data_IF_817597047734
#
_entry.id   IF_817597047734
#
_cell.length_a   1.000
_cell.length_b   1.000
_cell.length_c   1.000
_cell.angle_alpha   90.00
_cell.angle_beta   90.00
_cell.angle_gamma   90.00
#
_symmetry.space_group_name_H-M   'P 1'
#
loop_
_entity.id
_entity.type
_entity.pdbx_description
1 polymer ?
#
# COMPACT_ATOMS: atom_id res chain seq x y z
N UNK A 1 8.44 -7.23 -10.61
CA UNK A 1 8.10 -6.84 -9.32
C UNK A 1 7.03 -6.53 -8.37
N UNK A 2 7.26 -6.27 -7.14
CA UNK A 2 5.90 -5.84 -6.31
C UNK A 2 5.50 -4.25 -6.94
N UNK A 3 4.21 -4.06 -6.86
CA UNK A 3 3.76 -2.63 -7.61
C UNK A 3 2.94 -2.23 -6.40
N UNK A 4 2.12 -2.46 -6.10
CA UNK A 4 1.48 -1.85 -4.88
C UNK A 4 0.93 -2.82 -3.76
N UNK A 5 0.75 -2.62 -2.67
CA UNK A 5 0.54 -3.22 -1.58
C UNK A 5 -0.78 -2.46 -0.54
N UNK A 6 -2.01 -3.44 -0.35
CA UNK A 6 -3.01 -3.03 0.43
C UNK A 6 -3.53 -3.89 1.08
N UNK A 7 -3.33 -3.66 2.88
CA UNK A 7 -3.76 -4.02 3.66
C UNK A 7 -5.53 -3.89 4.12
N UNK A 8 -6.13 -4.92 4.05
CA UNK A 8 -7.95 -4.16 4.74
C UNK A 8 -8.34 -5.46 5.11
N UNK A 9 -9.49 -4.92 6.38
CA UNK A 9 -10.13 -5.75 7.18
C UNK A 9 -11.16 -6.72 6.57
N UNK A 10 -11.35 -7.63 6.14
CA UNK A 10 -12.08 -8.77 5.97
C UNK A 10 -13.94 -8.67 6.09
N UNK A 11 -14.31 -8.27 7.40
CA UNK A 11 -15.39 -8.22 8.00
C UNK A 11 -16.72 -7.06 7.24
N UNK A 12 -15.78 -5.84 6.72
CA UNK A 12 -16.23 -5.03 6.01
C UNK A 12 -15.48 -4.62 5.13
N UNK A 13 -14.75 -5.04 4.44
CA UNK A 13 -13.69 -4.51 3.38
C UNK A 13 -13.48 -3.01 3.34
N UNK A 14 -12.84 -2.52 4.84
CA UNK A 14 -12.32 -1.89 5.88
C UNK A 14 -10.76 -1.41 5.46
N UNK A 15 -10.48 -0.29 4.37
CA UNK A 15 -8.46 -0.48 4.08
C UNK A 15 -8.49 -0.04 5.20
N UNK A 16 -7.10 -0.32 5.53
CA UNK A 16 -6.01 -0.47 7.25
C UNK A 16 -5.10 0.39 6.89
N UNK A 17 -4.39 -0.02 5.98
CA UNK A 17 -3.01 0.55 4.89
C UNK A 17 -3.17 0.58 3.55
N UNK A 18 -2.43 1.28 3.12
CA UNK A 18 -2.07 0.86 1.40
C UNK A 18 -0.24 1.88 1.31
N UNK A 19 0.36 1.08 0.28
CA UNK A 19 1.37 1.44 -0.34
C UNK A 19 1.14 2.90 -1.06
N UNK A 20 2.15 3.78 -0.45
CA UNK A 20 2.07 4.91 -1.94
C UNK A 20 2.45 4.56 -3.01
N UNK A 21 2.17 4.65 -3.73
CA UNK A 21 2.45 4.19 -5.36
C UNK A 21 2.58 5.75 -6.15
N UNK A 22 3.93 5.85 -7.00
CA UNK A 22 4.07 6.90 -7.65
C UNK A 22 3.01 6.76 -9.17
N UNK A 23 2.51 8.06 -9.70
CA UNK A 23 1.85 8.78 -10.24
C UNK A 23 1.54 7.64 -11.85
N UNK A 24 2.45 7.05 -11.86
CA UNK A 24 2.71 6.91 -13.41
C UNK A 24 2.39 5.27 -12.76
N UNK A 25 2.55 4.67 -11.74
CA UNK A 25 1.98 3.48 -11.05
C UNK A 25 0.65 3.69 -11.13
N UNK A 26 -0.14 4.51 -10.37
CA UNK A 26 -1.50 4.66 -10.33
C UNK A 26 -2.88 4.81 -11.68
N UNK A 27 -1.46 5.59 -12.47
CA UNK A 27 -2.77 5.45 -13.41
C UNK A 27 -2.49 4.00 -14.20
N UNK A 28 -1.32 3.30 -14.40
CA UNK A 28 -1.30 2.17 -14.94
C UNK A 28 -2.07 1.00 -13.79
N UNK A 29 -2.36 0.91 -12.67
CA UNK A 29 -2.84 0.06 -12.22
C UNK A 29 -4.01 0.85 -11.37
N UNK A 30 -4.91 1.60 -12.19
CA UNK A 30 -6.16 1.88 -11.71
C UNK A 30 -7.61 0.94 -11.79
N UNK A 31 -7.21 0.19 -12.62
CA UNK A 31 -8.43 -0.69 -13.52
C UNK A 31 -7.76 -1.84 -12.34
N UNK A 32 -6.81 -2.64 -11.90
CA UNK A 32 -6.23 -3.46 -11.09
C UNK A 32 -6.60 -3.33 -9.49
N UNK A 33 -6.44 -2.26 -9.09
CA UNK A 33 -6.70 -1.76 -8.12
C UNK A 33 -8.41 -1.82 -7.71
N UNK A 34 -9.29 -1.43 -8.83
CA UNK A 34 -10.67 -1.53 -8.64
C UNK A 34 -10.71 -3.27 -8.37
N UNK A 35 -10.05 -4.07 -9.21
CA UNK A 35 -10.38 -5.23 -9.04
C UNK A 35 -9.76 -5.50 -7.91
N UNK A 36 -8.86 -5.19 -7.14
CA UNK A 36 -8.53 -5.87 -5.33
C UNK A 36 -9.55 -5.33 -4.68
N UNK A 37 -10.03 -3.66 -4.94
CA UNK A 37 -11.22 -4.35 -3.94
C UNK A 37 -13.07 -4.71 -4.32
N UNK A 38 -12.93 -5.32 -5.49
CA UNK A 38 -14.03 -6.49 -5.94
C UNK A 38 -13.19 -7.86 -5.01
N UNK A 39 -12.16 -7.80 -5.35
CA UNK A 39 -11.54 -9.29 -3.98
C UNK A 39 -11.55 -8.76 -2.72
N UNK A 40 -11.26 -8.14 -2.36
CA UNK A 40 -11.52 -7.56 -0.74
C UNK A 40 -13.22 -7.49 -0.29
N UNK A 41 -14.28 -7.28 -1.03
CA UNK A 41 -15.61 -7.61 -0.69
C UNK A 41 -16.17 -9.19 -1.48
N UNK A 42 -15.43 -9.92 -1.82
CA UNK A 42 -15.75 -11.10 -2.27
C UNK A 42 -15.00 -12.00 -0.99
N UNK A 43 -13.69 -11.69 0.12
CA UNK A 43 -13.41 -12.52 0.92
C UNK A 43 -14.15 -12.63 2.01
N UNK A 44 -14.23 -13.73 2.56
CA UNK A 44 -14.58 -13.91 3.65
C UNK A 44 -14.25 -15.20 4.91
N UNK A 45 -14.54 -15.27 5.91
CA UNK A 45 -13.67 -15.82 6.90
C UNK A 45 -13.74 -17.80 6.33
N UNK A 46 -14.23 -17.94 5.05
CA UNK A 46 -14.09 -19.37 4.52
C UNK A 46 -13.24 -19.74 3.07
N UNK A 47 -12.95 -18.14 2.86
CA UNK A 47 -11.69 -18.35 1.98
C UNK A 47 -10.63 -18.54 2.38
N UNK A 48 -9.83 -19.49 1.14
CA UNK A 48 -8.51 -19.73 1.46
C UNK A 48 -7.23 -18.88 2.06
N UNK A 49 -7.03 -18.99 3.16
CA UNK A 49 -5.87 -18.34 3.75
C UNK A 49 -4.70 -17.34 3.21
N UNK A 50 -4.49 -18.25 1.77
CA UNK A 50 -3.27 -18.08 1.06
C UNK A 50 -3.42 -18.35 -0.18
N UNK A 51 -3.97 -17.07 -1.41
CA UNK A 51 -4.11 -17.66 -2.69
C UNK A 51 -3.48 -16.84 -3.92
N UNK A 52 -3.37 -17.53 -5.09
CA UNK A 52 -2.78 -16.05 -6.17
C UNK A 52 -4.41 -15.88 -7.03
N UNK A 53 -4.30 -14.88 -7.61
CA UNK A 53 -5.14 -14.47 -8.86
C UNK A 53 -4.30 -13.71 -9.69
N UNK A 54 -4.43 -14.88 -10.81
CA UNK A 54 -3.92 -14.40 -11.97
C UNK A 54 -5.18 -12.88 -12.26
N UNK A 55 -4.52 -11.62 -13.08
CA UNK A 55 -5.37 -11.18 -14.28
C UNK A 55 -4.54 -10.42 -15.38
N UNK A 56 -4.25 -10.83 -16.14
CA UNK A 56 -3.47 -10.73 -17.21
C UNK A 56 -1.67 -10.75 -17.10
N UNK A 57 -1.52 -9.19 -17.29
CA UNK A 57 0.07 -8.58 -16.85
C UNK A 57 0.09 -9.02 -15.16
N UNK A 58 -0.96 -8.72 -14.64
CA UNK A 58 -0.67 -8.74 -13.15
C UNK A 58 -1.21 -9.80 -12.42
N UNK A 59 -1.05 -10.21 -10.83
CA UNK A 59 -0.87 -11.46 -10.09
C UNK A 59 -1.12 -10.34 -9.07
N UNK A 60 -2.34 -10.96 -8.46
CA UNK A 60 -2.29 -11.08 -7.23
C UNK A 60 -2.18 -11.97 -6.20
N UNK A 61 -1.56 -11.52 -4.87
CA UNK A 61 -1.07 -12.48 -3.88
C UNK A 61 -1.40 -12.03 -2.51
N UNK A 62 -2.77 -12.63 -1.78
CA UNK A 62 -2.34 -12.30 -0.45
C UNK A 62 -2.68 -13.66 0.70
N UNK A 63 -2.18 -12.61 1.44
CA UNK A 63 -2.46 -13.47 2.83
C UNK A 63 -3.55 -13.25 3.61
N UNK A 64 -4.72 -14.34 4.47
CA UNK A 64 -5.48 -13.58 5.49
C UNK A 64 -4.72 -14.34 6.45
N UNK A 65 -4.34 -13.28 7.59
CA UNK A 65 -4.31 -14.04 9.10
C UNK A 65 -5.22 -12.92 9.81
N UNK A 66 -5.93 -13.60 10.94
CA UNK A 66 -7.40 -13.63 11.89
C UNK A 66 -8.25 -12.71 10.86
N UNK A 67 -8.21 -11.28 11.12
CA UNK A 67 -9.42 -10.56 10.30
C UNK A 67 -9.23 -9.44 9.42
N UNK A 68 -7.21 -9.90 9.05
CA UNK A 68 -7.02 -8.91 8.04
C UNK A 68 -6.68 -9.63 6.85
N UNK A 69 -6.74 -9.20 5.65
CA UNK A 69 -5.89 -9.89 4.46
C UNK A 69 -4.96 -8.35 4.01
N UNK A 70 -4.14 -9.08 3.67
CA UNK A 70 -2.86 -8.75 2.95
C UNK A 70 -2.65 -8.89 1.53
N UNK A 71 -2.72 -8.07 0.91
CA UNK A 71 -2.93 -8.53 -0.62
C UNK A 71 -1.84 -7.29 -1.47
N UNK A 72 -0.75 -8.07 -2.08
CA UNK A 72 0.21 -7.31 -3.08
C UNK A 72 -0.47 -7.53 -4.77
N UNK A 73 -0.28 -6.41 -5.42
CA UNK A 73 0.16 -6.52 -6.58
C UNK A 73 1.18 -6.52 -7.33
N UNK A 74 1.99 -7.88 -8.17
CA UNK A 74 2.98 -7.95 -8.71
C UNK A 74 3.02 -7.88 -10.40
N UNK A 75 4.03 -8.03 -10.49
CA UNK A 75 3.92 -8.48 -12.28
C UNK A 75 3.68 -10.15 -12.38
N UNK A 76 3.67 -10.77 -13.23
CA UNK A 76 3.51 -11.91 -13.18
C UNK A 76 4.19 -12.70 -13.36
N UNK A 77 5.74 -12.05 -14.08
CA UNK A 77 7.16 -12.67 -13.60
C UNK A 77 7.98 -12.45 -12.85
N UNK A 78 7.02 -11.69 -11.83
CA UNK A 78 7.52 -11.94 -10.04
C UNK A 78 7.52 -13.45 -9.36
N UNK A 79 8.89 -14.17 -8.59
CA UNK A 79 8.91 -15.25 -8.40
C UNK A 79 7.25 -15.27 -7.26
N UNK A 80 6.64 -16.16 -7.39
CA UNK A 80 5.30 -16.20 -6.41
C UNK A 80 5.89 -16.15 -4.57
N UNK A 81 7.45 -17.32 -4.73
CA UNK A 81 7.80 -17.82 -3.37
C UNK A 81 8.14 -16.36 -2.94
N UNK A 82 8.49 -15.61 -3.49
CA UNK A 82 8.81 -13.80 -3.04
C UNK A 82 7.63 -13.18 -2.59
N UNK A 83 6.70 -13.13 -3.48
CA UNK A 83 6.02 -12.20 -3.01
C UNK A 83 5.27 -12.90 -2.02
N UNK A 84 4.92 -14.10 -1.76
CA UNK A 84 4.50 -14.41 0.11
C UNK A 84 5.58 -14.34 0.67
N UNK A 85 6.38 -14.25 1.12
CA UNK A 85 7.80 -14.04 1.53
C UNK A 85 7.72 -12.66 2.14
N UNK A 86 7.27 -11.66 0.94
CA UNK A 86 7.23 -10.14 1.20
C UNK A 86 5.69 -10.21 2.28
N UNK A 87 4.94 -10.67 1.91
CA UNK A 87 3.51 -10.30 2.30
C UNK A 87 3.57 -11.32 3.91
N UNK A 88 4.41 -12.14 4.05
CA UNK A 88 5.08 -12.73 5.36
C UNK A 88 4.87 -12.28 6.22
N UNK A 89 6.27 -10.99 5.85
CA UNK A 89 6.76 -10.03 6.41
C UNK A 89 5.98 -8.72 6.92
N UNK A 90 5.04 -8.76 5.94
CA UNK A 90 4.14 -7.60 6.74
C UNK A 90 3.23 -7.81 7.86
N UNK A 91 3.04 -9.52 7.38
CA UNK A 91 1.89 -10.23 8.49
C UNK A 91 2.29 -9.86 9.77
N UNK A 92 3.30 -10.29 9.88
CA UNK A 92 4.23 -10.36 11.41
C UNK A 92 4.48 -8.64 11.83
N UNK A 93 5.64 -7.97 11.12
CA UNK A 93 5.17 -6.66 11.49
C UNK A 93 3.99 -6.08 11.94
N UNK A 94 3.08 -5.82 10.82
CA UNK A 94 1.54 -5.38 11.18
C UNK A 94 0.59 -5.95 12.58
N UNK A 95 0.90 -7.39 12.63
CA UNK A 95 0.22 -7.78 13.76
C UNK A 95 0.64 -7.59 15.34
N UNK A 96 2.39 -7.43 15.07
CA UNK A 96 3.10 -6.88 16.32
C UNK A 96 2.81 -5.88 16.64
N UNK A 97 2.46 -4.31 15.15
CA UNK A 97 2.58 -3.04 15.92
C UNK A 97 1.07 -2.91 16.16
N UNK A 98 0.16 -3.60 15.61
CA UNK A 98 -1.35 -3.31 15.66
C UNK A 98 -2.91 -4.25 15.25
N UNK A 99 -1.73 -5.39 16.25
CA UNK A 99 -2.99 -6.47 15.51
C UNK A 99 -4.47 -6.38 16.80
N UNK A 100 -4.30 -5.69 17.85
CA UNK A 100 -4.82 -5.26 19.40
C UNK A 100 -5.66 -4.33 18.69
N UNK A 101 -5.59 -3.69 17.78
CA UNK A 101 -6.42 -2.20 17.40
C UNK A 101 -6.92 -2.31 16.39
N UNK A 102 -7.18 -3.59 15.68
CA UNK A 102 -7.38 -3.70 14.27
C UNK A 102 -9.15 -4.46 14.00
N UNK A 103 -9.14 -4.65 15.51
CA UNK A 103 -10.62 -5.59 15.96
C UNK A 103 -11.47 -4.30 16.50
N UNK A 104 -10.94 -3.19 17.19
CA UNK A 104 -11.68 -2.16 17.48
C UNK A 104 -12.88 -2.00 16.41
N UNK A 105 -14.35 -1.32 16.99
CA UNK A 105 -14.74 -0.79 16.17
C UNK A 105 -14.35 0.94 16.24
N UNK A 106 -15.71 1.67 15.04
CA UNK A 106 -15.26 2.85 14.65
C UNK A 106 -13.60 3.50 13.94
N UNK A 107 -12.94 2.28 13.63
CA UNK A 107 -11.75 2.61 12.88
C UNK A 107 -12.20 3.53 11.50
N UNK A 108 -11.39 4.46 11.37
CA UNK A 108 -11.29 5.47 10.34
C UNK A 108 -10.55 4.55 8.89
N UNK A 109 -11.11 4.67 8.23
CA UNK A 109 -10.47 4.13 6.58
C UNK A 109 -9.19 4.64 6.49
N UNK A 110 -8.05 3.75 6.38
CA UNK A 110 -6.30 4.16 6.44
C UNK A 110 -6.37 4.48 7.62
N UNK A 111 -6.46 4.21 9.01
CA UNK A 111 -6.34 4.12 10.14
C UNK A 111 -4.85 4.43 10.51
N UNK A 112 -3.90 3.24 9.68
CA UNK A 112 -2.49 2.68 9.80
C UNK A 112 -1.41 3.15 8.87
N UNK A 113 -2.00 4.61 8.03
CA UNK A 113 -1.19 4.83 7.37
C UNK A 113 0.42 5.08 7.52
N UNK A 114 0.93 5.36 8.74
CA UNK A 114 2.16 5.03 9.12
C UNK A 114 2.58 3.56 8.87
N UNK A 115 2.25 2.61 8.45
CA UNK A 115 2.85 1.22 8.02
C UNK A 115 3.29 1.24 6.74
N UNK A 116 2.61 2.31 6.07
CA UNK A 116 3.12 2.92 4.69
C UNK A 116 4.93 2.50 4.87
N UNK A 117 5.27 3.27 5.86
CA UNK A 117 7.19 3.71 5.70
C UNK A 117 7.49 2.17 5.68
N UNK A 118 7.04 0.92 6.48
CA UNK A 118 7.62 -0.20 6.10
C UNK A 118 7.43 -0.45 5.39
N UNK A 119 6.54 -0.60 4.33
CA UNK A 119 5.68 -1.29 3.33
C UNK A 119 7.13 -0.95 2.49
N UNK A 120 7.30 0.56 1.96
CA UNK A 120 8.10 1.10 1.14
C UNK A 120 9.39 -0.02 1.15
N UNK A 121 10.21 0.20 2.53
CA UNK A 121 11.08 -0.61 3.10
C UNK A 121 11.39 -1.45 2.53
N UNK A 122 10.23 -2.45 2.73
CA UNK A 122 10.03 -3.59 2.18
C UNK A 122 10.24 -4.27 0.73
N UNK A 123 9.38 -3.26 0.10
CA UNK A 123 9.28 -3.31 -0.64
C UNK A 123 10.23 -3.12 -1.75
N UNK A 124 11.20 -2.23 -1.48
CA UNK A 124 12.75 -2.04 -1.87
C UNK A 124 13.54 -2.82 -1.87
N UNK A 125 13.76 -3.76 -0.72
CA UNK A 125 14.14 -5.17 -0.37
C UNK A 125 14.16 -5.89 -1.72
N UNK A 126 12.48 -6.00 -1.34
CA UNK A 126 12.15 -7.38 -2.33
C UNK A 126 11.81 -6.96 -3.97
N UNK A 127 12.30 -5.58 -4.39
CA UNK A 127 12.59 -5.52 -5.71
C UNK A 127 14.19 -5.34 -6.01
N UNK A 128 15.37 -5.18 -5.23
CA UNK A 128 16.17 -5.33 -5.31
C UNK A 128 17.03 -7.06 -5.87
N UNK A 129 16.97 -6.83 -6.75
CA UNK A 129 17.45 -8.53 -7.70
C UNK A 129 18.94 -9.15 -6.72
N UNK A 130 20.05 -8.47 -6.28
CA UNK A 130 21.04 -8.66 -5.14
C UNK A 130 20.19 -9.38 -3.99
N UNK A 131 19.88 -8.77 -3.17
CA UNK A 131 18.88 -8.93 -2.39
C UNK A 131 18.20 -10.44 -2.40
N UNK A 132 17.52 -10.27 -3.51
CA UNK A 132 16.42 -11.75 -3.56
C UNK A 132 16.86 -12.87 -3.94
N UNK A 133 18.16 -13.17 -4.52
CA UNK A 133 19.45 -14.42 -3.89
C UNK A 133 19.90 -14.69 -2.97
N UNK A 134 19.86 -13.63 -2.07
CA UNK A 134 20.19 -14.05 -0.98
C UNK A 134 19.27 -15.06 -0.08
N UNK A 135 17.70 -13.87 0.02
CA UNK A 135 16.42 -14.01 0.40
C UNK A 135 16.06 -15.35 -0.12
N UNK A 136 15.99 -15.47 -1.48
CA UNK A 136 15.75 -17.43 -1.91
C UNK A 136 16.42 -18.16 -1.23
N UNK A 137 17.79 -18.19 -0.84
CA UNK A 137 18.48 -18.91 0.03
C UNK A 137 18.49 -19.08 0.97
N UNK A 138 18.09 -17.86 1.72
CA UNK A 138 17.81 -18.10 3.13
C UNK A 138 16.49 -18.32 3.68
N UNK A 139 15.21 -18.34 2.77
CA UNK A 139 13.56 -18.73 2.81
C UNK A 139 13.69 -19.99 2.24
N UNK A 140 14.88 -21.14 2.54
CA UNK A 140 14.24 -22.65 2.28
C UNK A 140 13.16 -22.96 2.91
N UNK A 141 12.58 -22.61 4.48
CA UNK A 141 11.90 -22.70 5.29
C UNK A 141 10.80 -22.26 4.93
N UNK A 142 10.35 -21.41 3.76
CA UNK A 142 9.07 -21.26 3.34
C UNK A 142 8.41 -22.28 2.41
N UNK A 143 7.72 -23.30 2.91
CA UNK A 143 7.29 -24.38 2.97
C UNK A 143 5.86 -24.71 2.05
N UNK A 144 6.03 -25.00 0.81
CA UNK A 144 4.75 -25.07 0.03
C UNK A 144 4.19 -24.21 -0.76
N UNK A 145 4.78 -23.24 -1.21
CA UNK A 145 4.05 -22.30 -1.94
C UNK A 145 3.16 -22.27 -2.99
N UNK A 146 3.59 -24.14 -3.81
CA UNK A 146 3.07 -24.84 -4.28
C UNK A 146 1.72 -25.38 -4.23
N UNK A 147 1.70 -25.29 -3.04
CA UNK A 147 -0.08 -25.82 -2.80
C UNK A 147 -0.97 -24.68 -2.53
N UNK A 148 -0.18 -23.56 -2.75
CA UNK A 148 -1.04 -22.09 -3.04
C UNK A 148 -1.92 -22.16 -4.19
N UNK A 149 -3.23 -22.26 -3.76
CA UNK A 149 -4.35 -22.13 -5.17
C UNK A 149 -4.03 -20.88 -5.98
N UNK A 150 -4.13 -20.89 -6.96
CA UNK A 150 -3.84 -19.86 -8.44
C UNK A 150 -5.78 -20.22 -8.64
N UNK A 151 -6.31 -19.03 -8.77
CA UNK A 151 -8.01 -18.77 -9.41
C UNK A 151 -7.62 -17.88 -10.54
N UNK A 152 -8.27 -17.23 -11.34
CA UNK A 152 -8.71 -16.20 -12.38
C UNK A 152 -9.46 -14.92 -11.75
N UNK A 153 -9.22 -14.61 -12.30
CA UNK A 153 -9.79 -12.85 -12.04
C UNK A 153 -10.80 -12.42 -12.83
N UNK A 154 -11.18 -13.50 -13.98
CA UNK A 154 -12.20 -13.45 -15.09
C UNK A 154 -13.30 -14.49 -14.40
N UNK A 155 -12.24 -15.58 -13.51
CA UNK A 155 -13.77 -16.27 -12.89
C UNK A 155 -14.11 -16.00 -11.79
N UNK A 156 -13.72 -14.96 -11.20
CA UNK A 156 -13.88 -14.42 -9.37
C UNK A 156 -15.17 -13.13 -10.44
N UNK A 157 -14.44 -12.47 -11.55
CA UNK A 157 -15.69 -11.50 -11.62
C UNK A 157 -17.05 -11.88 -11.97
N UNK A 158 -17.46 -12.94 -12.83
CA UNK A 158 -18.04 -13.69 -14.07
C UNK A 158 -19.07 -14.56 -12.66
N UNK A 159 -18.56 -14.91 -11.03
CA UNK A 159 -19.52 -15.56 -10.26
C UNK A 159 -20.38 -14.62 -9.58
N UNK A 160 -19.81 -13.61 -9.68
CA UNK A 160 -20.80 -12.76 -8.86
C UNK A 160 -21.31 -11.83 -9.43
N UNK A 161 -21.21 -11.06 -10.99
CA UNK A 161 -22.15 -10.04 -11.82
C UNK A 161 -23.29 -10.67 -12.62
N UNK A 162 -24.14 -10.15 -12.58
CA UNK A 162 -24.97 -9.94 -12.85
C UNK A 162 -25.40 -8.50 -12.39
N UNK A 163 -25.16 -7.53 -13.23
CA UNK A 163 -25.93 -6.09 -12.76
C UNK A 163 -25.00 -5.58 -11.41
N UNK A 164 -24.41 -4.68 -11.99
CA UNK A 164 -23.96 -2.71 -11.46
C UNK A 164 -23.33 -2.67 -10.69
N UNK A 165 -22.21 -1.34 -11.55
CA UNK A 165 -21.38 -0.45 -10.91
C UNK A 165 -20.16 -1.00 -10.93
N UNK A 166 -19.10 -0.79 -12.07
CA UNK A 166 -17.84 -0.55 -12.30
C UNK A 166 -17.51 1.10 -12.01
N UNK A 167 -18.58 1.95 -12.06
CA UNK A 167 -18.22 3.69 -12.04
C UNK A 167 -17.90 4.12 -10.44
N UNK A 168 -18.95 3.29 -9.36
CA UNK A 168 -18.71 4.21 -7.90
C UNK A 168 -17.75 4.01 -7.18
N UNK A 169 -16.66 2.29 -7.78
CA UNK A 169 -15.51 1.84 -7.11
C UNK A 169 -14.68 2.82 -6.85
N UNK A 170 -14.31 3.67 -8.15
CA UNK A 170 -13.80 4.55 -8.80
C UNK A 170 -13.53 6.13 -8.30
N UNK A 171 -14.32 6.57 -7.55
CA UNK A 171 -15.37 7.43 -7.06
C UNK A 171 -14.40 7.62 -5.38
N UNK A 172 -14.36 6.22 -4.81
CA UNK A 172 -13.80 6.09 -3.19
C UNK A 172 -12.44 6.01 -3.62
N UNK A 173 -12.02 5.61 -4.47
CA UNK A 173 -10.68 5.52 -5.18
C UNK A 173 -9.62 6.50 -5.37
N UNK A 174 -10.62 7.67 -6.30
CA UNK A 174 -10.04 8.84 -6.38
C UNK A 174 -10.23 9.88 -4.63
N UNK A 175 -10.44 9.87 -3.96
CA UNK A 175 -11.38 10.74 -2.73
C UNK A 175 -9.98 10.44 -1.88
N UNK A 176 -9.61 8.82 -2.16
CA UNK A 176 -8.98 7.70 -0.96
C UNK A 176 -7.53 8.39 -1.38
N UNK A 177 -7.55 8.23 -2.31
CA UNK A 177 -6.02 8.74 -3.20
C UNK A 177 -5.65 9.85 -2.95
N UNK A 178 -6.91 11.25 -3.18
CA UNK A 178 -6.86 12.26 -3.38
C UNK A 178 -6.50 12.84 -1.51
N UNK A 179 -7.16 12.04 -0.42
CA UNK A 179 -6.43 12.10 0.61
C UNK A 179 -5.52 12.28 0.99
N UNK A 180 -4.01 10.92 -0.05
CA UNK A 180 -2.59 10.76 0.63
C UNK A 180 -2.34 11.46 -0.29
N UNK A 181 -2.29 12.07 -1.32
CA UNK A 181 -1.59 13.33 -1.87
C UNK A 181 -1.92 14.86 -1.15
N UNK A 182 -3.06 14.44 -0.57
CA UNK A 182 -2.66 16.02 0.33
C UNK A 182 -2.18 16.24 1.69
N UNK A 183 -2.56 14.45 2.01
CA UNK A 183 -1.19 14.74 3.38
C UNK A 183 0.22 14.46 2.82
N UNK A 184 0.83 13.60 2.28
CA UNK A 184 1.92 13.90 1.58
C UNK A 184 2.33 15.21 0.89
N UNK A 185 1.80 16.21 0.12
CA UNK A 185 1.89 17.64 0.27
C UNK A 185 2.07 18.48 1.43
N UNK A 186 1.19 18.43 2.83
CA UNK A 186 1.49 18.68 3.81
C UNK A 186 2.54 18.81 4.47
N UNK A 187 2.88 17.22 4.58
CA UNK A 187 4.52 16.86 4.67
C UNK A 187 5.71 17.35 4.17
N UNK A 188 5.28 17.66 3.30
CA UNK A 188 6.52 18.19 2.34
C UNK A 188 6.59 19.60 2.29
N UNK A 189 5.35 20.27 2.61
CA UNK A 189 5.80 21.55 2.89
C UNK A 189 6.00 22.37 4.50
N UNK A 190 5.48 21.18 4.81
CA UNK A 190 6.46 21.08 6.54
C UNK A 190 7.73 20.58 6.53
N UNK A 191 8.82 20.16 5.85
CA UNK A 191 9.69 19.91 5.73
C UNK A 191 9.96 20.92 4.98
N UNK A 192 9.65 21.77 4.07
CA UNK A 192 10.27 22.82 3.24
C UNK A 192 10.31 23.85 4.06
N UNK A 193 8.98 24.42 4.94
CA UNK A 193 9.05 25.61 5.71
C UNK A 193 10.71 25.22 7.26
N UNK A 194 10.56 24.15 7.92
CA UNK A 194 11.53 23.34 8.38
C UNK A 194 13.11 23.74 7.95
N UNK A 195 13.35 23.31 6.80
CA UNK A 195 14.24 23.43 5.99
C UNK A 195 14.68 25.18 5.50
N UNK A 196 13.99 25.76 5.23
CA UNK A 196 14.08 26.88 4.35
C UNK A 196 13.48 28.37 5.55
N UNK A 197 13.02 28.43 6.77
CA UNK A 197 12.31 29.29 7.61
C UNK A 197 13.38 29.71 8.76
N UNK A 198 14.32 29.06 9.03
CA UNK A 198 15.52 29.53 10.05
C UNK A 198 16.48 30.71 8.75
N UNK A 199 16.64 30.47 7.32
CA UNK A 199 18.04 31.44 6.94
C UNK A 199 16.78 32.20 6.05
N UNK A 200 15.62 32.22 5.80
CA UNK A 200 14.74 33.37 5.36
C UNK A 200 14.66 34.75 6.55
N UNK A 201 13.94 34.26 7.75
CA UNK A 201 14.00 35.10 9.18
C UNK A 201 15.78 35.80 9.03
N UNK A 202 16.77 35.02 9.23
CA UNK A 202 17.94 35.77 9.67
C UNK A 202 18.23 36.83 8.40
N UNK A 203 17.90 36.60 6.80
CA UNK A 203 17.84 37.36 5.72
C UNK A 203 17.20 38.68 5.72
N UNK A 204 15.36 38.28 6.21
CA UNK A 204 14.93 39.74 6.42
C UNK A 204 15.74 40.52 7.39
N UNK A 205 16.07 39.66 8.76
CA UNK A 205 16.51 41.11 9.85
C UNK A 205 17.50 41.43 9.28
N UNK A 206 18.67 41.18 8.48
CA UNK A 206 19.53 41.40 7.91
C UNK A 206 19.57 42.63 6.90
N UNK A 207 18.45 42.85 5.99
CA UNK A 207 17.33 43.53 5.08
C UNK A 207 16.77 44.35 6.39
N UNK A 208 16.57 44.27 7.13
CA UNK A 208 15.55 45.39 7.97
C UNK A 208 16.82 46.44 8.37
N UNK A 209 17.62 46.19 8.82
CA UNK A 209 19.03 46.61 9.96
C UNK A 209 19.07 47.57 8.47
N UNK A 210 19.49 46.71 7.54
CA UNK A 210 20.49 47.87 6.24
C UNK A 210 19.20 48.94 6.02
N UNK A 211 18.11 48.77 5.90
CA UNK A 211 16.92 49.87 5.21
C UNK A 211 16.82 50.68 6.65
N UNK A 212 16.89 50.33 7.56
CA UNK A 212 16.76 51.01 9.21
C UNK A 212 18.32 52.36 8.61
N UNK A 213 19.08 51.73 8.34
CA UNK A 213 20.76 52.04 8.25
C UNK A 213 20.39 53.12 7.01
N UNK A 214 19.73 52.69 5.37
CA UNK A 214 19.99 53.76 5.03
C UNK A 214 18.56 55.32 5.38
N UNK A 215 18.10 54.70 5.92
CA UNK A 215 16.52 55.72 6.09
C UNK A 215 17.34 56.65 6.99
N UNK A 216 18.01 56.53 7.77
CA UNK A 216 18.27 57.29 9.36
C UNK A 216 19.96 58.03 9.11
N UNK A 217 20.86 57.37 8.18
CA UNK A 217 22.12 58.33 7.84
C UNK A 217 22.51 58.83 6.10
#
# INVERSE_FOLDING_TARGET
MVKTTIIARISDGLPLAASMDDEQVETELSEYKGQAKTIFKRLNTNSEPRCSIESGKYVFHYIIEGSVCYLCICDQSYPRKLAFSYLEELVKEFNMSYGNEVDKPGLRPYAFVKFDTFMQKTKRIYQDTRTQSNLSKLNEDLQDVTRIMTKNMEDLLWRGDSLDRMSTISGELKDSAKMFKDKARHLNLQALYRKYGPPAIVASVILFVILVRYYWF
#
